data_IF_347348236588
#
_entry.id   IF_347348236588
#
_cell.length_a   1.000
_cell.length_b   1.000
_cell.length_c   1.000
_cell.angle_alpha   90.00
_cell.angle_beta   90.00
_cell.angle_gamma   90.00
#
_symmetry.space_group_name_H-M   'P 1'
#
loop_
_entity.id
_entity.type
_entity.pdbx_description
1 polymer ?
#
# COMPACT_ATOMS: atom_id res chain seq x y z
N UNK A 1 4.82 5.90 -16.06
CA UNK A 1 5.63 7.08 -15.75
C UNK A 1 4.71 7.40 -14.68
N UNK A 2 5.48 8.05 -13.26
CA UNK A 2 4.45 9.13 -12.76
C UNK A 2 4.67 10.20 -13.01
N UNK A 3 3.09 10.98 -13.17
CA UNK A 3 2.90 12.07 -13.47
C UNK A 3 3.45 13.42 -12.57
N UNK A 4 3.71 14.59 -12.42
CA UNK A 4 4.40 15.30 -11.57
C UNK A 4 3.65 15.27 -9.77
N UNK A 5 4.89 15.42 -9.21
CA UNK A 5 4.67 15.61 -7.65
C UNK A 5 3.36 16.23 -6.96
N UNK A 6 2.40 15.82 -6.87
CA UNK A 6 1.41 16.69 -5.77
C UNK A 6 1.85 17.05 -4.79
N UNK A 7 1.80 18.18 -4.47
CA UNK A 7 2.03 18.75 -3.38
C UNK A 7 0.61 18.95 -2.21
N UNK A 8 -0.52 18.93 -2.61
CA UNK A 8 -1.75 18.71 -1.90
C UNK A 8 -1.22 18.44 -1.07
N UNK A 9 -2.27 18.58 0.50
CA UNK A 9 -3.00 17.63 1.50
C UNK A 9 -3.57 16.77 1.15
N UNK A 10 -4.24 15.75 1.82
CA UNK A 10 -5.20 14.89 1.40
C UNK A 10 -4.88 13.75 2.82
N UNK A 11 -6.26 13.13 2.46
CA UNK A 11 -6.24 11.59 3.07
C UNK A 11 -6.10 10.44 2.07
N UNK A 12 -5.33 8.96 2.66
CA UNK A 12 -4.90 8.23 1.81
C UNK A 12 -5.36 7.00 3.13
N UNK A 13 -5.06 6.19 1.74
CA UNK A 13 -5.56 4.52 2.53
C UNK A 13 -4.42 3.53 2.45
N UNK A 14 -3.98 2.72 3.43
CA UNK A 14 -3.09 2.10 3.06
C UNK A 14 -3.68 0.63 3.74
N UNK A 15 -3.75 -0.45 3.05
CA UNK A 15 -4.08 -1.67 3.65
C UNK A 15 -2.15 -2.24 4.18
N UNK A 16 -2.51 -3.11 5.09
CA UNK A 16 -1.16 -3.30 6.21
C UNK A 16 -1.44 -4.29 7.16
N UNK A 17 -1.04 -4.70 7.91
CA UNK A 17 -0.75 -5.32 9.15
C UNK A 17 -0.81 -5.01 10.47
N UNK A 18 -1.97 -5.49 11.22
CA UNK A 18 -2.47 -4.85 12.84
C UNK A 18 -1.20 -4.07 13.35
N UNK A 19 -1.12 -2.76 13.85
CA UNK A 19 0.45 -2.17 14.45
C UNK A 19 1.19 -1.64 13.22
N UNK A 20 0.85 -2.00 11.76
CA UNK A 20 1.95 -1.07 11.06
C UNK A 20 1.02 0.06 9.96
N UNK A 21 1.04 0.61 9.96
CA UNK A 21 -0.10 1.96 9.48
C UNK A 21 0.87 2.08 8.17
N UNK A 22 1.76 2.34 8.22
CA UNK A 22 2.95 3.46 7.58
C UNK A 22 3.28 2.36 6.39
N UNK A 23 3.91 2.86 5.21
CA UNK A 23 4.68 2.08 4.06
C UNK A 23 4.91 3.34 2.95
N UNK A 24 5.06 3.11 1.60
CA UNK A 24 5.42 3.41 0.67
C UNK A 24 4.55 3.82 -0.07
N UNK A 25 3.18 3.06 -0.35
CA UNK A 25 2.40 3.20 -1.63
C UNK A 25 0.74 3.35 -0.79
N UNK A 26 0.16 3.65 -1.42
CA UNK A 26 -1.39 4.45 -0.42
C UNK A 26 -1.85 4.50 -2.05
N UNK A 27 -3.44 4.17 -1.34
CA UNK A 27 -4.77 4.73 -2.28
C UNK A 27 -5.49 5.75 -1.81
N UNK A 28 -6.64 6.11 -1.97
CA UNK A 28 -7.52 7.19 -1.90
C UNK A 28 -8.98 6.22 -1.86
N UNK A 29 -9.22 5.00 -2.18
CA UNK A 29 -10.45 3.81 -2.38
C UNK A 29 -9.93 3.09 -1.15
N UNK A 30 -10.47 2.36 -0.09
CA UNK A 30 -10.14 1.60 0.77
C UNK A 30 -10.29 0.11 -0.18
N UNK A 31 -9.68 -1.09 0.02
CA UNK A 31 -10.11 -2.28 -0.37
C UNK A 31 -10.79 -3.28 0.65
N UNK A 32 -11.92 -3.85 0.45
CA UNK A 32 -12.26 -4.31 1.87
C UNK A 32 -12.16 -5.86 1.88
N UNK A 33 -11.08 -6.18 1.29
CA UNK A 33 -10.50 -7.87 1.60
C UNK A 33 -8.94 -7.85 1.11
N UNK A 34 -8.45 -8.69 1.73
CA UNK A 34 -7.18 -9.22 1.33
C UNK A 34 -7.22 -9.39 -0.42
N UNK A 35 -7.68 -10.08 -0.75
CA UNK A 35 -7.70 -11.05 -2.02
C UNK A 35 -7.96 -9.54 -2.85
N UNK A 36 -8.76 -8.54 -3.04
CA UNK A 36 -9.32 -7.56 -3.73
C UNK A 36 -7.98 -6.85 -3.60
N UNK A 37 -7.22 -6.57 -2.64
CA UNK A 37 -6.18 -5.70 -2.37
C UNK A 37 -4.74 -6.29 -2.77
N UNK A 38 -4.77 -7.53 -2.81
CA UNK A 38 -3.60 -8.38 -3.56
C UNK A 38 -3.60 -8.21 -5.43
N UNK A 39 -5.17 -8.07 -5.89
CA UNK A 39 -5.17 -8.55 -7.20
C UNK A 39 -5.31 -7.00 -7.46
N UNK A 40 -5.57 -5.88 -7.29
CA UNK A 40 -6.46 -4.62 -7.71
C UNK A 40 -4.81 -4.08 -7.23
N UNK A 41 -3.86 -3.89 -5.70
CA UNK A 41 -2.80 -3.14 -5.69
C UNK A 41 -1.89 -3.64 -5.90
N UNK A 42 -1.72 -5.64 -6.60
CA UNK A 42 -0.49 -5.93 -6.86
C UNK A 42 0.70 -6.25 -5.83
N UNK A 43 -0.60 -6.71 -4.12
CA UNK A 43 0.54 -6.68 -3.31
C UNK A 43 0.74 -8.47 -2.91
N UNK A 44 2.34 -8.77 -3.87
CA UNK A 44 2.56 -10.24 -3.47
C UNK A 44 2.47 -10.43 -1.80
N UNK A 45 2.11 -11.74 -1.91
CA UNK A 45 2.51 -12.23 -0.27
C UNK A 45 3.76 -12.37 -0.12
N UNK A 46 4.53 -12.68 -0.75
CA UNK A 46 6.07 -12.95 -0.55
C UNK A 46 7.04 -11.65 -0.72
N UNK A 47 8.00 -11.40 -0.24
CA UNK A 47 9.02 -10.26 -0.03
C UNK A 47 10.41 -10.99 -0.51
N UNK A 48 10.82 -10.62 -1.97
CA UNK A 48 12.55 -10.68 -2.13
C UNK A 48 13.20 -10.07 -1.20
N UNK A 49 14.12 -10.28 -0.86
CA UNK A 49 15.24 -9.70 -0.41
C UNK A 49 16.36 -9.18 -1.32
N UNK A 50 16.87 -8.29 -1.28
CA UNK A 50 18.30 -7.67 -2.28
C UNK A 50 19.45 -8.19 -2.21
N UNK A 51 19.71 -9.44 -1.65
CA UNK A 51 20.70 -10.49 -1.90
C UNK A 51 19.81 -12.01 -2.77
N UNK A 52 18.67 -11.31 -3.15
CA UNK A 52 18.10 -12.67 -3.46
C UNK A 52 16.54 -13.96 -2.98
N UNK A 53 17.07 -13.61 -1.37
CA UNK A 53 16.02 -14.49 -0.76
C UNK A 53 14.83 -14.38 -1.20
N UNK A 54 13.70 -15.19 -1.44
CA UNK A 54 12.43 -15.26 -0.92
C UNK A 54 11.92 -15.36 0.49
N UNK A 55 11.61 -14.31 0.78
CA UNK A 55 10.69 -14.52 2.19
C UNK A 55 8.74 -14.68 1.59
N UNK A 56 8.80 -16.55 1.62
CA UNK A 56 7.12 -16.71 1.50
C UNK A 56 7.11 -16.94 2.65
N UNK A 57 5.69 -15.86 2.69
CA UNK A 57 4.39 -15.49 4.12
C UNK A 57 3.50 -16.49 4.00
N UNK A 58 3.83 -17.57 3.77
CA UNK A 58 3.13 -18.75 3.45
C UNK A 58 2.37 -19.52 4.68
N UNK A 59 3.69 -19.78 5.43
CA UNK A 59 3.50 -21.07 6.59
C UNK A 59 3.75 -20.50 8.60
N UNK A 60 4.16 -19.43 8.81
CA UNK A 60 5.34 -19.44 9.95
C UNK A 60 5.21 -17.91 10.56
N UNK A 61 4.96 -16.96 11.37
CA UNK A 61 5.25 -16.35 12.08
C UNK A 61 5.12 -14.68 11.26
N UNK A 62 6.35 -14.82 10.13
CA UNK A 62 6.42 -13.19 9.34
C UNK A 62 5.39 -13.46 8.56
N UNK A 63 3.76 -13.36 8.75
CA UNK A 63 2.80 -13.33 7.74
C UNK A 63 2.59 -11.28 7.67
N UNK A 64 2.38 -11.51 6.12
CA UNK A 64 2.00 -9.96 5.91
C UNK A 64 0.45 -10.01 5.72
N UNK A 65 -0.22 -10.16 6.62
CA UNK A 65 -1.72 -10.45 7.22
C UNK A 65 -2.65 -9.43 6.58
N UNK A 66 -2.26 -8.66 6.10
CA UNK A 66 -3.04 -7.29 5.09
C UNK A 66 -4.57 -7.27 5.99
N UNK A 67 -4.96 -6.93 7.42
CA UNK A 67 -5.77 -7.54 8.04
C UNK A 67 -6.52 -6.00 8.29
N UNK A 68 -5.99 -4.54 8.68
CA UNK A 68 -6.22 -3.83 8.62
C UNK A 68 -6.08 -2.77 7.39
N UNK A 69 -7.47 -1.91 7.47
CA UNK A 69 -7.23 -0.57 6.95
C UNK A 69 -7.05 0.40 7.58
N UNK A 70 -5.78 1.55 7.04
CA UNK A 70 -5.34 2.55 7.59
C UNK A 70 -5.89 3.75 6.95
N UNK A 71 -6.54 4.73 7.65
CA UNK A 71 -6.55 5.93 6.83
C UNK A 71 -5.67 6.98 7.45
N UNK A 72 -5.16 7.58 6.89
CA UNK A 72 -3.94 8.63 6.80
C UNK A 72 -4.14 9.67 6.41
N UNK A 73 -3.80 10.67 7.60
CA UNK A 73 -3.60 12.10 6.63
C UNK A 73 -2.56 11.85 6.43
N UNK A 74 -1.74 12.89 4.66
CA UNK A 74 -0.43 13.75 4.75
C UNK A 74 -0.45 15.24 4.68
N UNK A 75 0.11 15.86 5.29
CA UNK A 75 0.24 17.28 5.00
C UNK A 75 0.82 17.89 3.80
N UNK A 76 0.47 18.88 3.46
CA UNK A 76 1.08 19.72 2.37
C UNK A 76 2.59 19.46 2.09
N UNK A 77 3.06 19.24 0.87
CA UNK A 77 4.97 20.24 0.57
C UNK A 77 5.42 18.85 0.59
N UNK A 78 5.32 17.91 0.92
CA UNK A 78 6.08 16.48 0.60
C UNK A 78 5.05 16.06 -0.66
N UNK A 79 6.08 15.35 -1.48
CA UNK A 79 6.10 14.91 -2.58
C UNK A 79 5.09 13.43 -2.69
N UNK A 80 4.38 13.52 -3.39
CA UNK A 80 3.49 12.24 -3.67
C UNK A 80 2.83 12.14 -5.40
N UNK A 81 3.73 10.75 -5.39
CA UNK A 81 3.91 10.78 -6.74
C UNK A 81 2.08 9.61 -6.94
N UNK A 82 1.99 10.12 -8.11
CA UNK A 82 0.07 9.45 -8.89
C UNK A 82 0.52 8.55 -10.11
N UNK A 83 0.28 7.43 -9.67
CA UNK A 83 0.68 6.48 -11.19
C UNK A 83 -0.72 5.63 -10.75
N UNK A 84 -0.38 4.77 -12.14
CA UNK A 84 -1.34 3.45 -12.40
C UNK A 84 -0.13 2.00 -11.46
N UNK A 85 -1.20 1.35 -10.58
CA UNK A 85 -0.79 0.07 -10.27
C UNK A 85 0.13 -0.79 -11.17
N UNK A 86 0.99 -1.22 -11.36
CA UNK A 86 1.72 -2.08 -12.18
C UNK A 86 1.58 -3.74 -12.05
N UNK A 87 1.67 -4.24 -13.51
CA UNK A 87 1.26 -5.71 -12.83
C UNK A 87 2.43 -6.28 -12.92
N UNK A 88 2.34 -7.24 -11.47
CA UNK A 88 3.43 -7.82 -11.21
C UNK A 88 3.73 -9.51 -11.31
N UNK A 89 2.97 -9.53 -12.53
CA UNK A 89 2.59 -11.54 -13.09
C UNK A 89 1.15 -12.23 -12.10
N UNK A 90 0.85 -13.19 -12.50
CA UNK A 90 -0.05 -14.03 -12.15
C UNK A 90 -1.33 -13.28 -11.71
N UNK A 91 -1.89 -13.94 -10.41
CA UNK A 91 -3.19 -12.78 -9.87
C UNK A 91 -2.67 -11.70 -9.55
N UNK A 92 -1.69 -11.03 -9.42
CA UNK A 92 -1.38 -9.60 -9.53
C UNK A 92 -1.60 -8.53 -10.21
N UNK A 93 -2.79 -8.52 -10.77
CA UNK A 93 -3.09 -7.39 -11.89
C UNK A 93 -2.73 -6.08 -12.10
N UNK A 94 -3.15 -5.34 -10.96
CA UNK A 94 -3.19 -3.89 -10.86
C UNK A 94 -4.61 -3.48 -11.58
N UNK A 95 -3.54 -2.51 -12.54
CA UNK A 95 -4.30 -1.94 -14.10
C UNK A 95 -4.49 -0.18 -14.09
N UNK A 96 -4.52 0.41 -14.97
CA UNK A 96 -4.69 1.38 -15.17
C UNK A 96 -5.63 2.09 -14.99
N UNK A 97 -7.60 1.77 -14.10
CA UNK A 97 -8.13 1.32 -13.60
C UNK A 97 -8.09 1.85 -12.06
N UNK A 98 -6.48 1.28 -11.74
CA UNK A 98 -6.11 1.17 -10.23
C UNK A 98 -5.00 2.34 -10.13
N UNK A 99 -5.14 3.76 -8.83
CA UNK A 99 -4.72 4.61 -8.75
C UNK A 99 -3.98 4.17 -7.73
N UNK A 100 -2.71 4.32 -7.96
CA UNK A 100 -1.82 4.42 -6.48
C UNK A 100 -0.92 5.80 -6.33
N UNK A 101 -0.66 5.86 -5.09
CA UNK A 101 0.52 6.97 -4.46
C UNK A 101 1.81 6.62 -4.12
N UNK A 102 2.69 6.95 -4.92
CA UNK A 102 4.37 6.40 -3.85
C UNK A 102 4.32 7.54 -3.05
N UNK A 103 4.30 7.49 -2.03
CA UNK A 103 4.94 8.94 -0.67
C UNK A 103 6.14 7.81 -0.17
N UNK A 104 7.47 8.32 -0.52
CA UNK A 104 8.69 7.91 0.39
C UNK A 104 8.37 8.02 1.79
N UNK A 105 8.66 6.64 2.19
CA UNK A 105 8.08 6.06 3.94
C UNK A 105 8.17 6.87 5.21
N UNK A 106 7.86 8.55 4.88
CA UNK A 106 7.27 9.44 5.74
C UNK A 106 6.32 9.00 6.96
N UNK A 107 7.11 7.90 8.29
CA UNK A 107 6.18 7.78 9.16
C UNK A 107 6.09 8.95 9.78
N UNK A 108 7.12 10.08 9.83
CA UNK A 108 6.79 11.40 10.66
C UNK A 108 6.10 12.57 10.30
N UNK A 109 5.25 12.53 9.07
CA UNK A 109 4.65 13.10 9.15
C UNK A 109 2.63 12.71 8.59
N UNK A 110 2.77 11.33 7.95
CA UNK A 110 1.47 10.65 8.21
C UNK A 110 1.05 10.81 9.47
N UNK A 111 -0.57 11.29 9.71
CA UNK A 111 -1.41 11.28 11.01
C UNK A 111 -2.05 9.87 10.92
N UNK A 112 -2.05 8.52 11.54
CA UNK A 112 -4.04 8.14 11.37
C UNK A 112 -4.62 8.50 12.06
N UNK A 113 -5.72 8.78 11.05
CA UNK A 113 -6.98 9.61 11.85
C UNK A 113 -8.32 7.79 12.03
N UNK A 114 -8.10 7.40 11.40
CA UNK A 114 -8.61 6.16 11.67
C UNK A 114 -8.20 4.38 11.15
N UNK A 115 -8.71 3.26 11.60
CA UNK A 115 -8.67 1.88 10.80
C UNK A 115 -10.01 1.31 11.59
N UNK A 116 -9.89 0.34 10.26
CA UNK A 116 -10.93 -0.59 10.83
C UNK A 116 -9.96 -1.99 10.30
N UNK A 117 -10.47 -3.33 11.33
CA UNK A 117 -9.84 -4.67 10.48
C UNK A 117 -10.84 -5.37 9.38
N UNK A 118 -10.36 -5.75 8.62
CA UNK A 118 -11.33 -6.48 7.49
C UNK A 118 -11.20 -7.86 8.07
N UNK A 119 -11.69 -8.31 7.32
CA UNK A 119 -12.17 -10.24 7.62
C UNK A 119 -11.43 -11.04 6.26
#
# INVERSE_FOLDING_TARGET
>A
MYNDASNESGMFVRMGDKGNPYGSWYTKIPKNSEVEARIDLAIKKWRVKPNGEIRITEYGGDKSILDTVYYIEFPEGIPKYKGPVGYQGGTFFGGLNQEQYFIQDLRDFGKVIKNYPIK
#
